data_IF_070415541749
#
_entry.id   IF_070415541749
#
_cell.length_a   1.000
_cell.length_b   1.000
_cell.length_c   1.000
_cell.angle_alpha   90.00
_cell.angle_beta   90.00
_cell.angle_gamma   90.00
#
_symmetry.space_group_name_H-M   'P 1'
#
loop_
_entity.id
_entity.type
_entity.pdbx_description
1 polymer ?
#
# COMPACT_ATOMS: atom_id res chain seq x y z
N UNK A 1 -33.98 -4.52 -3.14
CA UNK A 1 -32.78 -5.32 -3.65
C UNK A 1 -32.00 -4.83 -4.09
N UNK A 2 -32.13 -3.84 -5.08
CA UNK A 2 -31.06 -2.63 -5.58
C UNK A 2 -30.20 -2.64 -5.08
N UNK A 3 -30.79 -2.00 -3.66
CA UNK A 3 -29.91 -0.99 -2.47
C UNK A 3 -29.12 -2.14 -1.75
N UNK A 4 -29.42 -3.16 -1.68
CA UNK A 4 -28.72 -4.66 -1.32
C UNK A 4 -27.75 -5.11 -2.40
N UNK A 5 -28.23 -5.25 -3.68
CA UNK A 5 -26.82 -5.38 -4.94
C UNK A 5 -25.98 -3.95 -4.81
N UNK A 6 -26.20 -3.12 -4.92
CA UNK A 6 -25.10 -2.07 -4.46
C UNK A 6 -24.31 -2.35 -3.22
N UNK A 7 -24.87 -2.48 -2.20
CA UNK A 7 -23.74 -3.15 -0.97
C UNK A 7 -22.90 -4.13 -1.40
N UNK A 8 -23.67 -5.11 -2.00
CA UNK A 8 -22.83 -6.62 -2.47
C UNK A 8 -21.68 -6.06 -3.49
N UNK A 9 -21.96 -4.93 -4.39
CA UNK A 9 -21.14 -4.63 -5.44
C UNK A 9 -20.52 -3.53 -4.52
N UNK A 10 -20.39 -2.94 -3.12
CA UNK A 10 -19.13 -2.45 -2.99
C UNK A 10 -18.27 -3.22 -1.79
N UNK A 11 -19.16 -3.90 -1.41
CA UNK A 11 -18.39 -4.91 -0.34
C UNK A 11 -17.27 -5.60 -1.17
N UNK A 12 -17.51 -6.45 -2.35
CA UNK A 12 -16.57 -7.33 -3.14
C UNK A 12 -15.59 -6.38 -3.53
N UNK A 13 -15.95 -5.06 -4.33
CA UNK A 13 -14.93 -4.12 -4.70
C UNK A 13 -13.86 -3.66 -3.94
N UNK A 14 -14.81 -3.22 -2.49
CA UNK A 14 -13.37 -3.03 -1.40
C UNK A 14 -13.15 -3.94 -0.33
N UNK A 15 -13.35 -5.45 -1.16
CA UNK A 15 -12.54 -6.99 0.10
C UNK A 15 -13.22 -6.25 1.28
N UNK A 16 -13.95 -5.70 1.77
CA UNK A 16 -14.77 -5.57 3.21
C UNK A 16 -16.06 -4.72 3.47
N UNK A 17 -16.46 -4.17 3.64
CA UNK A 17 -17.75 -3.35 4.24
C UNK A 17 -16.93 -2.01 5.20
N UNK A 18 -16.00 -1.70 4.56
CA UNK A 18 -15.60 0.09 4.51
C UNK A 18 -14.55 -0.01 3.49
N UNK A 19 -14.54 1.27 3.27
CA UNK A 19 -13.99 1.86 1.89
C UNK A 19 -13.19 1.72 1.79
N UNK A 20 -12.27 1.46 0.80
CA UNK A 20 -11.12 1.22 0.79
C UNK A 20 -10.25 2.32 0.49
N UNK A 21 -10.95 3.73 0.06
CA UNK A 21 -10.90 5.06 -0.21
C UNK A 21 -11.53 5.67 0.94
N UNK A 22 -11.02 6.07 1.66
CA UNK A 22 -11.51 7.28 3.24
C UNK A 22 -12.04 5.99 4.05
N UNK A 23 -11.73 4.92 4.41
CA UNK A 23 -11.85 3.79 5.38
C UNK A 23 -12.93 4.20 6.15
N UNK A 24 -14.36 4.61 5.47
CA UNK A 24 -15.59 4.88 6.50
C UNK A 24 -16.24 3.67 5.74
N UNK A 25 -17.21 2.94 6.99
CA UNK A 25 -18.13 2.05 6.87
C UNK A 25 -19.27 2.18 5.87
N UNK A 26 -19.35 1.22 5.05
CA UNK A 26 -20.54 1.05 4.04
C UNK A 26 -21.39 0.03 4.99
N UNK A 27 -22.81 0.37 4.90
CA UNK A 27 -23.98 -0.33 5.09
C UNK A 27 -25.26 -0.37 4.03
N UNK A 28 -25.78 -2.06 3.73
CA UNK A 28 -26.87 -1.30 3.10
C UNK A 28 -28.06 -0.41 2.89
N UNK A 29 -28.33 0.10 1.78
CA UNK A 29 -29.29 1.24 2.06
C UNK A 29 -30.48 0.92 1.16
N UNK A 30 -31.28 1.34 1.74
CA UNK A 30 -32.98 1.23 1.24
C UNK A 30 -33.75 2.76 1.50
N UNK A 31 -33.62 3.02 0.26
CA UNK A 31 -34.69 4.73 0.42
C UNK A 31 -35.88 4.95 1.12
N UNK A 32 -36.89 3.74 1.38
CA UNK A 32 -37.98 3.32 1.96
C UNK A 32 -38.25 2.78 3.50
N UNK A 33 -36.73 2.13 4.00
CA UNK A 33 -36.91 1.68 5.24
C UNK A 33 -35.89 1.99 6.09
N UNK A 34 -36.32 2.51 8.17
CA UNK A 34 -35.73 2.55 8.69
C UNK A 34 -34.49 1.12 8.82
N UNK A 35 -33.50 1.08 9.49
CA UNK A 35 -32.16 0.94 9.70
C UNK A 35 -32.76 -1.21 9.97
N UNK A 36 -33.70 -0.84 11.09
CA UNK A 36 -33.94 -2.23 11.49
C UNK A 36 -34.84 -2.86 10.98
N UNK A 37 -35.65 -2.11 9.73
CA UNK A 37 -36.48 -3.27 8.81
C UNK A 37 -35.49 -3.19 7.63
N UNK A 38 -34.61 -2.91 7.73
CA UNK A 38 -33.58 -3.19 6.77
C UNK A 38 -32.86 -4.60 6.86
N UNK A 39 -32.59 -4.48 7.84
CA UNK A 39 -31.82 -5.68 8.50
C UNK A 39 -32.76 -7.25 8.37
N UNK A 40 -33.75 -6.95 8.91
CA UNK A 40 -35.14 -7.84 8.96
C UNK A 40 -35.65 -8.56 7.60
N UNK A 41 -35.30 -7.58 6.51
CA UNK A 41 -35.37 -8.00 5.16
C UNK A 41 -34.37 -8.58 4.70
N UNK A 42 -33.24 -8.70 5.09
CA UNK A 42 -31.85 -8.74 4.68
C UNK A 42 -32.06 -10.42 5.25
N UNK A 43 -32.16 -10.44 6.04
CA UNK A 43 -32.16 -11.84 7.12
C UNK A 43 -33.23 -12.83 6.37
N UNK A 44 -34.45 -11.76 6.22
CA UNK A 44 -35.93 -12.88 5.26
C UNK A 44 -35.19 -13.30 3.83
N UNK A 45 -34.46 -12.91 3.00
CA UNK A 45 -33.84 -12.80 1.72
C UNK A 45 -32.72 -13.58 2.18
N UNK A 46 -31.96 -13.76 3.51
CA UNK A 46 -30.69 -14.67 3.14
C UNK A 46 -31.24 -16.11 3.67
N UNK A 47 -32.49 -16.41 4.58
CA UNK A 47 -33.27 -17.49 5.18
C UNK A 47 -34.08 -18.02 3.72
N UNK A 48 -35.04 -17.65 2.81
CA UNK A 48 -35.54 -17.83 1.65
C UNK A 48 -34.22 -18.37 0.57
N UNK A 49 -32.87 -17.86 0.86
CA UNK A 49 -32.52 -18.13 -0.73
C UNK A 49 -31.98 -20.07 -0.72
N UNK A 50 -31.54 -20.49 -1.65
CA UNK A 50 -30.97 -21.96 -1.42
C UNK A 50 -29.97 -22.63 -0.59
N UNK A 51 -29.25 -21.55 -0.46
CA UNK A 51 -27.92 -21.37 -0.04
C UNK A 51 -28.34 -21.20 1.83
N UNK A 52 -29.29 -20.57 1.74
CA UNK A 52 -29.89 -20.90 3.36
C UNK A 52 -30.65 -21.84 3.29
N UNK A 53 -31.60 -22.53 2.36
CA UNK A 53 -32.20 -23.47 3.31
C UNK A 53 -31.25 -24.80 2.98
N UNK A 54 -29.84 -25.30 2.52
CA UNK A 54 -29.41 -26.15 2.55
C UNK A 54 -27.90 -25.94 3.28
N UNK A 55 -27.51 -25.00 3.48
CA UNK A 55 -25.86 -24.85 4.04
C UNK A 55 -26.52 -24.30 5.42
N UNK A 56 -25.73 -24.85 6.55
CA UNK A 56 -26.09 -25.02 7.61
C UNK A 56 -25.20 -24.06 8.13
N UNK A 57 -23.42 -23.92 7.46
CA UNK A 57 -22.22 -23.14 8.01
C UNK A 57 -22.77 -21.70 7.11
N UNK A 58 -23.49 -21.69 6.28
CA UNK A 58 -24.22 -19.99 5.68
C UNK A 58 -25.04 -19.53 6.41
N UNK A 59 -25.74 -20.33 7.11
CA UNK A 59 -26.73 -19.90 8.33
C UNK A 59 -26.15 -19.32 9.39
N UNK A 60 -24.81 -20.12 9.80
CA UNK A 60 -23.92 -19.98 10.92
C UNK A 60 -22.96 -18.43 10.57
N UNK A 61 -22.49 -18.21 9.62
CA UNK A 61 -22.15 -17.44 9.11
C UNK A 61 -22.85 -15.78 8.99
N UNK A 62 -24.34 -16.25 8.79
CA UNK A 62 -25.09 -14.86 8.73
C UNK A 62 -25.49 -14.56 10.17
N UNK A 63 -25.83 -15.46 11.19
CA UNK A 63 -25.93 -14.83 12.81
C UNK A 63 -24.83 -14.00 12.95
N UNK A 64 -23.62 -14.41 13.04
CA UNK A 64 -22.57 -13.85 12.64
C UNK A 64 -22.58 -12.22 12.77
N UNK A 65 -22.80 -12.22 11.28
CA UNK A 65 -22.36 -10.64 10.78
C UNK A 65 -24.03 -10.22 10.72
N UNK A 66 -25.29 -10.72 10.77
CA UNK A 66 -26.15 -10.16 11.14
C UNK A 66 -25.97 -9.19 12.03
N UNK A 67 -25.56 -8.80 13.40
CA UNK A 67 -25.91 -7.76 14.26
C UNK A 67 -25.03 -6.63 14.08
N UNK A 68 -23.83 -7.40 12.54
CA UNK A 68 -22.93 -5.97 12.48
C UNK A 68 -23.31 -5.17 10.91
N UNK A 69 -23.78 -5.88 10.07
CA UNK A 69 -24.12 -5.48 8.76
C UNK A 69 -24.99 -4.25 8.84
N UNK A 70 -25.60 -3.83 9.50
CA UNK A 70 -26.26 -2.03 9.85
C UNK A 70 -25.72 -1.54 10.97
N UNK A 71 -25.28 -2.05 11.86
CA UNK A 71 -24.36 -1.15 12.98
C UNK A 71 -23.67 -0.03 12.57
N UNK A 72 -24.10 0.69 13.49
CA UNK A 72 -23.32 2.65 13.42
C UNK A 72 -22.57 2.88 14.52
N UNK A 73 -22.29 2.14 15.61
CA UNK A 73 -22.08 2.15 16.36
C UNK A 73 -20.73 3.38 16.30
N UNK A 74 -20.50 4.04 17.26
CA UNK A 74 -19.40 5.32 17.13
C UNK A 74 -18.03 5.03 16.86
N UNK A 75 -17.86 3.67 17.40
CA UNK A 75 -16.40 3.48 16.96
C UNK A 75 -16.11 2.45 16.12
N UNK A 76 -17.61 2.50 15.16
CA UNK A 76 -17.58 1.18 13.89
C UNK A 76 -17.36 2.27 12.65
N UNK A 77 -17.53 3.35 12.36
CA UNK A 77 -17.59 4.44 11.53
C UNK A 77 -16.16 4.25 10.77
N UNK A 78 -14.98 4.12 10.94
CA UNK A 78 -14.30 4.62 10.78
C UNK A 78 -13.29 3.37 11.52
N UNK A 79 -11.84 2.80 10.49
CA UNK A 79 -10.74 2.20 10.53
C UNK A 79 -10.31 3.11 12.12
N UNK A 80 -9.30 2.20 12.43
CA UNK A 80 -8.49 3.03 13.78
C UNK A 80 -8.24 1.97 15.09
N UNK A 81 -7.84 2.89 15.83
CA UNK A 81 -7.93 1.87 17.42
C UNK A 81 -8.81 1.82 18.20
N UNK A 82 -9.01 0.33 18.42
CA UNK A 82 -10.11 0.23 19.35
C UNK A 82 -10.54 1.28 20.04
N UNK A 83 -10.18 2.17 20.78
CA UNK A 83 -10.89 3.29 21.52
C UNK A 83 -11.68 4.27 20.80
N UNK A 84 -11.06 4.35 18.90
CA UNK A 84 -11.48 5.35 18.34
C UNK A 84 -12.08 4.87 16.66
N UNK A 85 -11.91 3.45 16.77
CA UNK A 85 -12.11 2.64 15.10
C UNK A 85 -11.78 1.37 15.53
N UNK A 86 -12.41 0.85 14.17
CA UNK A 86 -12.19 -0.80 13.81
C UNK A 86 -11.11 -1.45 13.46
N UNK A 87 -10.58 -2.11 13.63
CA UNK A 87 -9.09 -2.85 13.33
C UNK A 87 -8.82 -4.36 13.64
N UNK A 88 -8.67 -5.18 11.95
CA UNK A 88 -8.53 -6.25 11.93
C UNK A 88 -6.60 -6.66 12.21
N UNK A 89 -5.85 -5.31 11.92
CA UNK A 89 -4.36 -5.42 12.05
C UNK A 89 -3.58 -5.74 13.72
N UNK A 90 -4.42 -5.48 14.45
CA UNK A 90 -4.66 -5.75 15.97
C UNK A 90 -5.71 -6.22 16.96
N UNK A 91 -5.70 -6.99 17.87
CA UNK A 91 -6.44 -7.13 18.97
C UNK A 91 -7.33 -6.04 19.36
N UNK A 92 -8.74 -5.86 19.66
CA UNK A 92 -9.44 -4.86 19.81
C UNK A 92 -8.50 -4.29 21.68
N UNK A 93 -8.08 -4.49 22.23
CA UNK A 93 -7.35 -4.19 23.60
C UNK A 93 -5.71 -3.68 23.28
N UNK A 94 -5.36 -3.94 21.91
CA UNK A 94 -3.91 -2.61 21.32
C UNK A 94 -4.51 -1.05 21.27
N UNK A 95 -3.59 -0.53 22.07
CA UNK A 95 -3.75 0.60 21.99
C UNK A 95 -2.41 1.56 21.02
N UNK A 96 -2.30 2.91 20.85
CA UNK A 96 -1.43 3.15 19.91
C UNK A 96 0.03 3.51 21.03
N UNK A 97 -0.12 3.38 22.23
CA UNK A 97 1.34 3.14 22.74
C UNK A 97 1.64 1.32 22.79
N UNK A 98 1.21 0.30 22.87
CA UNK A 98 1.63 -0.69 22.92
C UNK A 98 1.90 -0.80 21.40
N UNK A 99 1.30 -0.28 20.25
CA UNK A 99 2.01 -0.46 18.96
C UNK A 99 3.35 0.32 18.60
N UNK A 100 3.52 1.37 19.42
CA UNK A 100 4.83 1.92 19.47
C UNK A 100 6.00 0.90 19.97
N UNK A 101 5.65 -0.02 21.19
CA UNK A 101 6.37 -0.63 21.55
C UNK A 101 7.08 -1.63 21.03
N UNK A 102 5.91 -2.19 20.39
CA UNK A 102 6.33 -3.00 19.41
C UNK A 102 6.79 -2.79 18.08
N UNK A 103 6.88 -1.71 17.63
CA UNK A 103 7.72 -0.85 16.55
C UNK A 103 8.98 -0.65 16.88
N UNK A 104 9.61 -0.30 17.97
CA UNK A 104 10.96 -0.28 18.46
C UNK A 104 11.46 -1.64 18.93
N UNK A 105 10.48 -2.70 18.94
CA UNK A 105 11.23 -4.19 18.83
C UNK A 105 11.31 -4.41 17.85
N UNK A 106 10.95 -4.15 16.63
CA UNK A 106 10.88 -4.78 15.83
C UNK A 106 12.13 -3.87 14.55
N UNK A 107 12.61 -2.33 15.15
CA UNK A 107 13.15 -1.80 14.83
C UNK A 107 14.48 -2.29 14.91
N UNK A 108 14.97 -2.75 16.62
CA UNK A 108 15.85 -3.42 17.31
C UNK A 108 16.55 -4.51 16.17
N UNK A 109 15.48 -5.43 15.56
CA UNK A 109 15.81 -6.34 14.96
C UNK A 109 16.32 -5.66 13.16
N UNK A 110 15.86 -5.05 13.02
CA UNK A 110 16.16 -4.55 11.49
C UNK A 110 15.33 -5.25 10.47
N UNK A 111 13.67 -5.17 10.73
CA UNK A 111 12.71 -6.13 10.04
C UNK A 111 11.49 -5.82 10.06
N UNK A 112 10.89 -5.47 8.99
CA UNK A 112 10.22 -4.53 8.68
C UNK A 112 8.43 -5.15 9.36
N UNK A 113 7.25 -4.89 10.01
CA UNK A 113 6.16 -5.34 10.38
C UNK A 113 4.94 -6.28 9.58
N UNK A 114 5.54 -5.92 8.34
CA UNK A 114 4.14 -5.72 6.84
C UNK A 114 3.67 -6.87 6.81
N UNK A 115 4.02 -8.22 7.27
CA UNK A 115 2.86 -8.81 6.78
C UNK A 115 2.80 -9.75 8.26
N UNK A 116 2.73 -8.88 9.39
CA UNK A 116 2.00 -9.32 10.38
C UNK A 116 1.25 -8.65 11.33
N UNK A 117 -0.05 -9.37 11.99
CA UNK A 117 -1.05 -9.06 13.20
C UNK A 117 -0.16 -8.98 14.45
N UNK A 118 -1.10 -8.20 14.87
CA UNK A 118 -0.28 -7.87 16.43
C UNK A 118 -1.56 -8.31 17.62
N UNK A 119 -1.49 -9.29 18.42
CA UNK A 119 -2.63 -9.72 19.73
C UNK A 119 -1.65 -9.66 21.46
N UNK A 120 -2.75 -8.45 22.12
CA UNK A 120 -2.08 -8.63 23.58
C UNK A 120 -2.91 -9.77 23.89
N UNK A 121 -2.23 -10.52 24.83
CA UNK A 121 -3.02 -11.69 25.45
C UNK A 121 -3.22 -10.45 26.69
N UNK A 122 -3.95 -11.10 27.37
CA UNK A 122 -5.17 -10.47 28.58
C UNK A 122 -4.84 -10.80 29.87
N UNK A 123 -3.82 -12.05 29.97
CA UNK A 123 -3.13 -12.37 31.20
C UNK A 123 -1.06 -11.94 31.17
N UNK A 124 -1.01 -11.83 32.05
CA UNK A 124 0.24 -11.60 32.21
C UNK A 124 1.10 -12.57 32.34
N UNK A 125 2.23 -12.95 32.02
CA UNK A 125 3.55 -13.87 31.81
C UNK A 125 4.58 -13.57 32.64
N UNK A 126 4.58 -14.22 34.29
CA UNK A 126 5.50 -13.54 34.84
C UNK A 126 5.98 -12.05 35.49
N UNK A 127 4.31 -11.56 35.51
CA UNK A 127 4.05 -10.23 35.55
C UNK A 127 4.67 -9.13 34.13
N UNK A 128 4.82 -9.54 33.04
CA UNK A 128 5.14 -8.66 31.87
C UNK A 128 3.64 -9.04 31.35
N UNK A 129 3.64 -7.85 30.49
CA UNK A 129 2.35 -8.12 29.65
C UNK A 129 3.34 -9.18 28.07
N UNK A 130 2.52 -9.97 27.79
CA UNK A 130 2.72 -10.60 26.43
C UNK A 130 1.85 -9.84 25.21
N UNK A 131 2.80 -10.20 24.26
CA UNK A 131 2.87 -9.55 22.95
C UNK A 131 2.36 -10.60 21.46
N UNK A 132 1.61 -11.25 20.82
CA UNK A 132 1.58 -12.10 20.36
C UNK A 132 1.91 -11.55 18.58
N UNK A 133 2.72 -11.73 17.76
CA UNK A 133 3.16 -11.05 16.50
C UNK A 133 2.83 -12.52 15.27
N UNK A 134 1.81 -12.61 14.87
CA UNK A 134 1.55 -13.50 14.16
C UNK A 134 2.09 -13.37 12.35
N UNK A 135 2.77 -13.87 11.94
CA UNK A 135 3.05 -13.45 10.62
C UNK A 135 2.96 -14.48 9.73
N UNK A 136 1.72 -13.53 8.45
CA UNK A 136 1.23 -14.06 7.84
C UNK A 136 2.26 -15.06 6.69
N UNK A 137 2.33 -16.86 6.51
CA UNK A 137 2.63 -18.09 6.00
C UNK A 137 1.85 -19.39 6.05
N UNK A 138 2.38 -20.05 5.02
CA UNK A 138 1.33 -21.19 4.91
C UNK A 138 1.96 -22.41 5.90
N UNK A 139 3.02 -22.30 6.30
CA UNK A 139 3.81 -23.11 7.75
C UNK A 139 3.07 -22.63 8.83
N UNK A 140 2.71 -23.35 9.54
CA UNK A 140 2.61 -23.54 11.22
C UNK A 140 3.29 -23.71 11.99
N UNK A 141 3.95 -22.81 13.56
CA UNK A 141 4.52 -22.84 14.28
C UNK A 141 5.79 -22.41 14.03
N UNK A 142 6.95 -22.74 15.00
CA UNK A 142 7.82 -22.18 14.69
C UNK A 142 8.20 -20.73 15.52
N UNK A 143 7.47 -20.97 17.03
CA UNK A 143 6.97 -19.76 17.94
C UNK A 143 8.04 -20.02 18.64
N UNK A 144 8.92 -18.25 18.55
CA UNK A 144 10.21 -17.82 19.13
C UNK A 144 9.33 -16.73 20.47
N UNK A 145 9.95 -16.91 21.80
CA UNK A 145 9.66 -15.93 22.69
C UNK A 145 11.15 -15.52 23.08
N UNK A 146 10.64 -14.25 23.23
CA UNK A 146 11.40 -13.03 23.90
C UNK A 146 11.40 -12.15 24.82
N UNK A 147 12.43 -11.49 25.82
CA UNK A 147 11.95 -10.81 26.32
C UNK A 147 12.66 -9.62 26.11
N UNK A 148 11.79 -8.28 25.62
CA UNK A 148 12.29 -6.96 25.41
C UNK A 148 12.04 -6.26 26.28
N UNK A 149 12.43 -4.61 26.69
CA UNK A 149 11.91 -3.89 27.74
C UNK A 149 11.48 -4.55 28.80
N UNK A 150 10.05 -4.14 29.06
CA UNK A 150 9.08 -4.32 30.24
C UNK A 150 8.07 -5.67 29.57
N UNK A 151 8.06 -6.18 28.71
CA UNK A 151 7.15 -7.01 28.09
C UNK A 151 7.60 -8.56 27.22
N UNK A 152 6.89 -9.30 26.95
CA UNK A 152 7.52 -10.53 26.24
C UNK A 152 6.88 -10.29 24.85
N UNK A 153 7.24 -10.67 24.36
CA UNK A 153 6.74 -11.18 22.37
C UNK A 153 7.03 -12.29 22.00
N UNK A 154 5.96 -12.69 21.47
CA UNK A 154 6.13 -13.72 21.48
C UNK A 154 5.50 -14.22 19.61
N UNK A 155 6.42 -14.32 18.82
CA UNK A 155 6.08 -14.42 17.15
C UNK A 155 5.72 -16.08 16.80
N UNK A 156 4.66 -15.86 15.87
CA UNK A 156 4.16 -17.23 15.70
C UNK A 156 4.11 -17.08 14.20
N UNK A 157 3.66 -18.07 13.65
CA UNK A 157 3.51 -18.32 11.82
C UNK A 157 2.24 -19.45 11.70
N UNK A 158 1.87 -19.12 10.25
CA UNK A 158 0.33 -19.47 9.97
C UNK A 158 -0.47 -18.67 9.89
N UNK A 159 -0.32 -17.12 10.43
CA UNK A 159 -1.73 -16.35 9.88
C UNK A 159 -2.21 -16.58 8.04
N UNK A 160 -3.50 -16.72 8.16
CA UNK A 160 -3.98 -16.51 6.92
C UNK A 160 -3.18 -17.85 5.96
N UNK A 161 -2.96 -18.94 6.82
CA UNK A 161 -2.10 -20.02 6.06
C UNK A 161 -2.93 -20.67 4.83
N UNK A 162 -3.97 -20.90 5.13
CA UNK A 162 -4.43 -22.10 3.48
C UNK A 162 -4.62 -21.05 2.29
N UNK A 163 -4.58 -19.71 2.53
CA UNK A 163 -4.57 -18.51 1.78
C UNK A 163 -3.12 -18.66 0.83
N UNK A 164 -2.37 -18.22 1.76
CA UNK A 164 -0.92 -18.49 1.45
C UNK A 164 -0.44 -19.48 0.96
N UNK A 165 -1.19 -20.75 1.53
CA UNK A 165 -0.60 -21.85 0.49
C UNK A 165 -1.06 -22.01 -0.81
N UNK A 166 -2.42 -21.52 -0.70
CA UNK A 166 -3.19 -20.75 -2.07
C UNK A 166 -2.23 -20.42 -3.33
N UNK A 167 -1.88 -18.96 -2.59
CA UNK A 167 -0.80 -17.87 -3.68
C UNK A 167 0.25 -18.38 -3.39
N UNK A 168 1.28 -19.47 -3.32
CA UNK A 168 2.38 -20.87 -3.43
C UNK A 168 2.17 -21.20 -4.28
N UNK A 169 1.14 -21.80 -4.57
CA UNK A 169 0.65 -23.27 -5.22
C UNK A 169 0.28 -22.59 -7.13
N UNK A 170 -0.24 -21.55 -6.88
CA UNK A 170 -0.85 -20.81 -7.97
C UNK A 170 0.63 -19.80 -8.55
N UNK A 171 1.65 -19.77 -8.11
CA UNK A 171 2.51 -18.86 -8.09
C UNK A 171 3.70 -19.79 -8.62
N UNK A 172 3.57 -21.12 -8.05
CA UNK A 172 4.29 -22.30 -8.85
C UNK A 172 3.82 -22.58 -10.15
N UNK A 173 2.81 -22.45 -10.15
CA UNK A 173 2.23 -22.72 -11.48
C UNK A 173 2.24 -21.86 -12.62
N UNK A 174 2.50 -20.66 -12.50
CA UNK A 174 3.12 -19.34 -12.80
C UNK A 174 4.98 -19.39 -12.98
N UNK A 175 5.26 -20.11 -12.12
CA UNK A 175 6.54 -20.24 -12.82
C UNK A 175 7.16 -21.34 -13.88
N UNK A 176 6.22 -21.79 -14.23
CA UNK A 176 6.47 -22.43 -15.05
C UNK A 176 6.22 -21.69 -16.56
N UNK A 177 5.71 -20.71 -16.68
CA UNK A 177 5.52 -20.31 -17.92
C UNK A 177 6.47 -18.79 -17.85
N UNK A 178 7.31 -18.53 -16.99
CA UNK A 178 7.97 -17.58 -16.81
C UNK A 178 9.01 -16.93 -18.69
N UNK A 179 8.98 -15.78 -18.75
CA UNK A 179 9.70 -15.52 -19.94
C UNK A 179 11.74 -15.76 -19.82
N UNK A 180 12.04 -15.62 -18.59
CA UNK A 180 13.60 -15.58 -18.15
C UNK A 180 13.78 -16.11 -16.76
N UNK A 181 14.83 -16.50 -16.20
CA UNK A 181 15.60 -16.91 -14.84
C UNK A 181 15.70 -15.79 -14.29
N UNK A 182 15.41 -14.41 -14.55
CA UNK A 182 14.85 -13.01 -13.11
C UNK A 182 13.44 -13.30 -12.78
N UNK A 183 12.69 -13.65 -13.23
CA UNK A 183 11.07 -13.66 -13.32
C UNK A 183 11.18 -15.37 -12.33
N UNK A 184 11.80 -16.22 -12.94
CA UNK A 184 12.17 -17.68 -11.90
C UNK A 184 12.61 -17.02 -10.56
N UNK A 185 13.47 -16.42 -10.55
CA UNK A 185 14.18 -16.48 -9.22
C UNK A 185 13.07 -15.51 -8.32
N UNK A 186 12.71 -14.39 -9.09
CA UNK A 186 11.55 -13.87 -8.47
C UNK A 186 10.49 -14.71 -7.50
N UNK A 187 9.63 -15.14 -8.61
CA UNK A 187 8.60 -16.17 -8.35
C UNK A 187 8.80 -16.79 -7.32
N UNK A 188 10.07 -18.06 -7.06
CA UNK A 188 10.65 -18.73 -6.14
C UNK A 188 10.55 -17.90 -4.96
N UNK A 189 11.49 -16.80 -5.04
CA UNK A 189 11.33 -15.70 -3.61
C UNK A 189 10.39 -15.43 -3.18
N UNK A 190 9.14 -15.14 -4.12
CA UNK A 190 7.13 -15.09 -3.22
C UNK A 190 7.20 -16.12 -2.51
N UNK A 191 7.37 -17.72 -3.74
CA UNK A 191 6.86 -18.76 -3.05
C UNK A 191 7.57 -19.09 -1.66
N UNK A 192 8.86 -18.87 -1.39
CA UNK A 192 9.32 -18.74 -0.18
C UNK A 192 8.82 -17.86 0.85
N UNK A 193 8.94 -16.62 0.75
CA UNK A 193 8.00 -15.57 1.08
C UNK A 193 6.89 -16.03 1.94
N UNK A 194 5.78 -16.40 1.04
CA UNK A 194 4.44 -16.83 1.43
C UNK A 194 4.42 -18.27 2.27
N UNK A 195 5.35 -19.18 2.05
CA UNK A 195 5.75 -20.44 2.51
C UNK A 195 6.53 -19.88 4.10
N UNK A 196 7.34 -20.03 4.39
CA UNK A 196 7.78 -19.32 5.66
C UNK A 196 7.42 -18.22 6.84
N UNK A 197 6.93 -16.87 5.90
CA UNK A 197 6.38 -15.81 6.55
C UNK A 197 7.44 -14.69 6.63
N UNK A 198 8.55 -15.30 5.99
CA UNK A 198 10.11 -14.19 6.37
C UNK A 198 9.90 -13.06 5.12
N UNK A 199 9.90 -11.83 5.77
CA UNK A 199 10.19 -10.44 4.52
C UNK A 199 10.95 -10.35 3.51
N UNK A 200 12.35 -10.97 4.57
CA UNK A 200 13.51 -11.13 3.49
C UNK A 200 13.26 -11.74 2.49
N UNK A 201 12.70 -12.80 2.53
CA UNK A 201 12.61 -12.87 0.85
C UNK A 201 11.52 -12.45 0.36
N UNK A 202 10.43 -11.83 0.48
CA UNK A 202 9.88 -10.37 -0.21
C UNK A 202 10.69 -9.80 -0.99
N UNK A 203 11.48 -9.07 -0.47
CA UNK A 203 13.05 -8.26 -0.64
C UNK A 203 13.41 -9.21 -1.35
N UNK A 204 14.01 -9.99 -0.86
CA UNK A 204 15.13 -10.80 -2.80
C UNK A 204 13.67 -10.82 -3.76
N UNK A 205 13.15 -11.61 -3.50
CA UNK A 205 12.18 -11.08 -4.68
C UNK A 205 11.91 -9.96 -5.61
N UNK A 206 11.66 -8.79 -4.83
CA UNK A 206 11.76 -7.60 -5.34
C UNK A 206 13.10 -7.39 -5.93
N UNK A 207 14.15 -7.59 -5.35
CA UNK A 207 15.31 -7.36 -5.90
C UNK A 207 15.79 -8.12 -7.63
N UNK A 208 15.07 -9.23 -7.39
CA UNK A 208 15.03 -9.52 -8.60
C UNK A 208 13.91 -8.98 -10.19
N UNK A 209 12.71 -8.41 -9.02
CA UNK A 209 11.49 -7.75 -9.78
C UNK A 209 12.30 -6.33 -10.52
N UNK A 210 12.94 -5.85 -9.55
CA UNK A 210 13.91 -4.30 -10.21
C UNK A 210 14.56 -4.49 -11.07
N UNK A 211 15.29 -6.20 -11.44
CA UNK A 211 15.91 -6.53 -12.58
C UNK A 211 15.38 -6.68 -13.78
N UNK A 212 14.19 -7.32 -13.74
CA UNK A 212 12.98 -7.92 -14.78
C UNK A 212 12.79 -6.47 -15.54
N UNK A 213 13.41 -5.98 -16.42
CA UNK A 213 12.94 -4.90 -17.24
C UNK A 213 12.66 -4.91 -18.28
N UNK A 214 11.40 -4.00 -18.74
CA UNK A 214 10.91 -4.11 -19.89
C UNK A 214 10.22 -5.64 -20.44
N UNK A 215 9.58 -6.20 -19.23
CA UNK A 215 8.82 -7.73 -19.08
C UNK A 215 7.23 -7.18 -20.26
N UNK A 216 6.92 -8.09 -21.00
CA UNK A 216 5.65 -8.32 -21.34
C UNK A 216 4.77 -8.03 -20.31
N UNK A 217 4.94 -9.32 -19.34
CA UNK A 217 3.54 -9.11 -18.51
C UNK A 217 3.69 -8.77 -17.06
N UNK A 218 3.94 -7.97 -16.81
CA UNK A 218 4.15 -7.10 -15.63
C UNK A 218 3.22 -7.36 -14.02
N UNK A 219 4.25 -7.99 -13.03
CA UNK A 219 3.46 -8.16 -12.37
C UNK A 219 4.04 -8.24 -10.84
N UNK A 220 3.42 -7.68 -9.66
CA UNK A 220 4.09 -7.96 -8.15
C UNK A 220 2.99 -7.92 -7.53
N UNK A 221 3.07 -8.82 -6.21
CA UNK A 221 1.90 -9.45 -5.27
C UNK A 221 2.57 -9.17 -3.98
N UNK A 222 2.18 -9.74 -3.05
CA UNK A 222 2.19 -9.52 -1.51
C UNK A 222 1.71 -8.41 -0.63
N UNK A 223 2.26 -7.98 0.73
CA UNK A 223 2.06 -7.46 1.65
C UNK A 223 2.97 -5.58 1.30
N UNK A 224 2.19 -5.02 0.84
CA UNK A 224 2.39 -3.97 0.28
C UNK A 224 2.70 -2.58 0.78
N UNK A 225 1.47 -1.80 0.36
CA UNK A 225 0.78 -0.69 1.25
C UNK A 225 0.46 -1.01 2.69
N UNK A 226 0.70 0.54 3.16
CA UNK A 226 0.53 0.34 4.64
C UNK A 226 -0.80 1.29 5.03
N UNK A 227 -1.22 1.81 4.13
CA UNK A 227 -2.12 2.97 4.74
C UNK A 227 -3.30 3.16 5.52
N UNK A 228 -3.78 1.04 5.34
CA UNK A 228 -5.24 1.40 6.27
C UNK A 228 -4.42 0.54 7.69
N UNK A 229 -3.32 0.67 7.78
CA UNK A 229 -3.03 0.22 9.76
C UNK A 229 -2.99 1.66 10.82
N UNK A 230 -3.91 1.43 11.33
CA UNK A 230 -3.62 2.65 12.28
C UNK A 230 -2.91 3.11 12.52
N UNK A 231 -1.58 2.24 13.05
CA UNK A 231 -0.18 2.23 13.17
C UNK A 231 0.51 2.59 12.40
N UNK A 232 0.51 2.25 11.02
CA UNK A 232 1.15 2.39 9.53
C UNK A 232 2.28 1.36 9.56
N UNK A 233 2.08 0.49 10.13
CA UNK A 233 3.66 -0.20 9.77
C UNK A 233 3.16 -1.47 9.20
N UNK A 234 1.97 -2.51 9.23
CA UNK A 234 1.65 -3.17 9.02
C UNK A 234 0.75 -2.89 7.34
N UNK A 235 1.40 -3.75 6.20
CA UNK A 235 0.50 -3.98 5.27
C UNK A 235 -0.53 -4.43 4.68
N UNK A 236 -1.24 -4.22 3.63
CA UNK A 236 -2.46 -4.62 3.13
C UNK A 236 -2.31 -5.71 1.80
N UNK A 237 -2.76 -7.19 1.86
CA UNK A 237 -2.41 -7.46 1.12
C UNK A 237 -2.73 -7.11 -0.33
N UNK A 238 -1.79 -7.19 -1.34
CA UNK A 238 -2.38 -6.88 -2.55
C UNK A 238 -1.58 -7.68 -3.78
N UNK A 239 -1.78 -8.22 -5.03
CA UNK A 239 -0.91 -8.15 -6.05
C UNK A 239 -1.76 -7.88 -7.69
N UNK A 240 -1.06 -7.72 -8.17
CA UNK A 240 -1.86 -7.19 -9.85
C UNK A 240 -0.86 -8.15 -10.87
N UNK A 241 -1.54 -8.07 -11.92
CA UNK A 241 -1.05 -8.36 -13.23
C UNK A 241 -1.26 -7.39 -14.64
N UNK A 242 -0.27 -7.24 -15.42
CA UNK A 242 -0.64 -5.91 -16.43
C UNK A 242 0.40 -6.43 -17.15
N UNK A 243 -0.51 -6.08 -18.54
CA UNK A 243 0.23 -6.49 -19.71
C UNK A 243 0.71 -4.44 -20.05
N UNK A 244 2.39 -4.35 -20.84
CA UNK A 244 2.54 -3.45 -20.86
C UNK A 244 2.47 -2.98 -22.13
N UNK A 245 1.84 -1.80 -21.89
CA UNK A 245 1.67 -0.57 -23.25
C UNK A 245 3.15 0.15 -23.92
N UNK A 246 3.55 -0.72 -24.88
CA UNK A 246 5.05 -0.09 -25.44
C UNK A 246 4.73 1.00 -26.01
N UNK A 247 3.03 1.95 -26.42
CA UNK A 247 3.45 2.59 -27.06
C UNK A 247 3.41 3.91 -26.15
N UNK A 248 2.67 3.74 -24.90
CA UNK A 248 2.46 4.45 -24.05
C UNK A 248 3.78 4.77 -23.03
N UNK A 249 4.56 3.59 -22.97
CA UNK A 249 6.13 3.39 -22.44
C UNK A 249 6.73 4.25 -23.13
N UNK A 250 6.94 4.62 -24.27
CA UNK A 250 7.75 5.11 -25.25
C UNK A 250 8.19 6.42 -24.42
N UNK A 251 6.87 7.53 -24.81
CA UNK A 251 6.71 8.66 -24.12
C UNK A 251 7.42 8.79 -22.43
N UNK A 252 7.25 7.69 -21.76
CA UNK A 252 7.58 7.56 -20.43
C UNK A 252 9.45 7.53 -20.72
N UNK A 253 9.81 6.58 -21.49
CA UNK A 253 11.23 6.40 -21.68
C UNK A 253 11.99 7.66 -22.08
N UNK A 254 11.51 8.53 -22.82
CA UNK A 254 11.81 9.79 -23.14
C UNK A 254 12.00 10.84 -21.72
N UNK A 255 11.08 10.47 -21.47
CA UNK A 255 10.65 11.50 -19.75
C UNK A 255 11.86 11.28 -18.93
N UNK A 256 12.10 9.48 -18.83
CA UNK A 256 13.96 9.26 -18.26
C UNK A 256 14.85 9.38 -18.87
N UNK A 257 15.30 9.33 -19.99
CA UNK A 257 16.01 9.95 -20.49
C UNK A 257 16.75 11.15 -20.26
N UNK A 258 15.44 12.31 -20.20
CA UNK A 258 15.87 13.68 -19.90
C UNK A 258 15.70 13.98 -18.23
N UNK A 259 15.25 13.03 -17.62
CA UNK A 259 15.26 13.19 -16.09
C UNK A 259 16.26 14.32 -15.34
N UNK A 260 17.62 14.00 -15.63
CA UNK A 260 18.60 14.30 -14.66
C UNK A 260 18.54 15.85 -15.42
N UNK A 261 18.26 16.38 -16.32
CA UNK A 261 18.40 17.70 -17.15
C UNK A 261 16.98 18.15 -16.42
N UNK A 262 15.34 17.82 -16.54
CA UNK A 262 14.30 18.65 -15.55
C UNK A 262 14.84 18.57 -14.33
N UNK A 263 15.25 17.58 -13.42
CA UNK A 263 15.72 17.34 -12.03
C UNK A 263 16.22 18.89 -11.87
N UNK A 264 16.70 19.27 -12.25
CA UNK A 264 17.40 20.78 -12.51
C UNK A 264 16.74 22.12 -12.25
N UNK A 265 15.60 21.89 -12.78
CA UNK A 265 14.58 22.72 -12.41
C UNK A 265 13.76 22.87 -11.38
N UNK A 266 13.58 22.16 -10.70
CA UNK A 266 13.14 21.73 -9.45
C UNK A 266 13.95 23.22 -8.38
N UNK A 267 13.04 23.56 -7.27
CA UNK A 267 13.29 24.63 -6.60
C UNK A 267 14.25 24.64 -5.99
N UNK A 268 14.94 23.84 -5.16
CA UNK A 268 15.27 23.34 -3.83
C UNK A 268 17.18 23.17 -4.39
N UNK A 269 17.63 22.48 -6.00
CA UNK A 269 18.78 22.91 -6.03
C UNK A 269 19.48 21.48 -5.63
N UNK A 270 20.69 21.79 -6.49
CA UNK A 270 21.84 20.30 -6.50
C UNK A 270 22.10 19.82 -5.12
N UNK A 271 22.06 19.77 -3.95
CA UNK A 271 22.83 19.79 -2.85
C UNK A 271 21.45 19.01 -2.15
N UNK A 272 20.05 18.84 -2.70
CA UNK A 272 19.08 18.33 -2.34
C UNK A 272 18.80 17.52 -2.83
N UNK A 273 19.43 17.35 -4.14
CA UNK A 273 19.18 16.42 -4.92
C UNK A 273 19.79 15.18 -4.98
N UNK A 274 19.21 13.72 -5.25
CA UNK A 274 20.28 12.33 -4.97
C UNK A 274 21.52 12.31 -6.23
N UNK A 275 22.74 11.88 -5.52
CA UNK A 275 23.39 12.44 -5.60
C UNK A 275 24.17 11.53 -7.16
N UNK A 276 23.30 10.43 -7.39
CA UNK A 276 23.21 9.98 -8.93
C UNK A 276 21.94 9.52 -9.30
N UNK A 277 20.93 10.25 -9.98
CA UNK A 277 19.78 9.78 -10.51
C UNK A 277 19.69 8.24 -10.37
N UNK A 278 19.09 7.69 -10.20
CA UNK A 278 18.67 5.98 -10.54
C UNK A 278 17.85 5.85 -11.77
N UNK A 279 17.82 6.14 -12.96
CA UNK A 279 16.93 6.07 -13.72
C UNK A 279 16.22 4.90 -13.69
N UNK A 280 14.85 5.08 -13.28
CA UNK A 280 13.89 3.41 -12.67
C UNK A 280 13.38 3.03 -14.42
N UNK A 281 12.91 1.72 -14.42
CA UNK A 281 11.70 1.77 -15.53
C UNK A 281 10.84 2.00 -15.05
N UNK A 282 10.04 3.23 -16.20
CA UNK A 282 8.95 3.46 -16.04
C UNK A 282 7.85 2.83 -17.31
N UNK A 283 7.21 2.16 -16.79
CA UNK A 283 6.12 1.58 -17.64
C UNK A 283 4.66 2.18 -17.74
N UNK A 284 3.73 2.30 -19.08
CA UNK A 284 2.41 2.32 -18.66
C UNK A 284 2.02 0.68 -19.08
N UNK A 285 1.27 0.42 -17.76
CA UNK A 285 0.41 -0.75 -17.99
C UNK A 285 -0.88 -0.36 -18.11
N UNK A 286 -1.63 -2.09 -18.85
CA UNK A 286 -2.74 -2.28 -19.43
C UNK A 286 -3.32 -3.10 -18.27
N UNK A 287 -3.87 -2.97 -16.69
CA UNK A 287 -4.16 -4.07 -15.94
C UNK A 287 -5.24 -5.15 -16.51
N UNK A 288 -4.66 -6.41 -15.90
CA UNK A 288 -5.65 -7.55 -16.59
C UNK A 288 -6.58 -7.99 -15.28
N UNK A 289 -5.39 -8.00 -13.98
CA UNK A 289 -6.23 -8.48 -13.09
C UNK A 289 -5.51 -7.40 -12.34
N UNK A 290 -5.96 -7.04 -10.15
CA UNK A 290 -6.03 -6.35 -9.28
C UNK A 290 -6.85 -6.95 -8.23
N UNK A 291 -6.34 -7.40 -7.46
CA UNK A 291 -6.86 -7.74 -5.96
C UNK A 291 -6.21 -6.86 -5.43
N UNK A 292 -7.00 -5.66 -4.83
CA UNK A 292 -6.64 -5.22 -3.89
C UNK A 292 -8.00 -4.40 -3.42
N UNK A 293 -8.11 -3.58 -2.04
CA UNK A 293 -9.01 -3.11 -1.64
C UNK A 293 -9.10 -1.92 -2.29
N UNK A 294 -8.81 -0.95 -3.13
CA UNK A 294 -8.75 -0.38 -3.65
C UNK A 294 -8.21 -0.08 -5.29
N UNK A 295 -8.29 0.28 -6.61
CA UNK A 295 -7.40 0.34 -7.87
C UNK A 295 -6.90 1.71 -8.02
N UNK A 296 -5.30 1.79 -7.70
CA UNK A 296 -4.64 3.02 -7.83
C UNK A 296 -4.34 3.27 -9.18
N UNK A 297 -4.24 4.53 -9.82
CA UNK A 297 -3.94 5.26 -10.95
C UNK A 297 -2.53 5.08 -11.82
N UNK A 298 -1.20 5.07 -10.51
CA UNK A 298 -0.23 4.78 -10.61
C UNK A 298 0.74 3.97 -9.34
N UNK A 299 2.12 3.44 -9.51
CA UNK A 299 2.42 2.92 -8.36
C UNK A 299 3.53 3.27 -8.58
N UNK A 300 4.60 3.24 -7.21
CA UNK A 300 6.23 3.45 -7.41
C UNK A 300 6.73 2.13 -6.19
N UNK A 301 7.07 1.13 -6.95
CA UNK A 301 7.22 0.19 -5.48
C UNK A 301 8.56 -0.53 -6.28
N UNK A 302 9.46 -1.42 -5.38
CA UNK A 302 9.14 -1.81 -4.30
C UNK A 302 8.88 -0.57 -2.68
N UNK A 303 8.56 -0.56 -1.79
CA UNK A 303 8.39 0.16 -0.93
C UNK A 303 9.61 0.33 0.45
N UNK A 304 10.52 -0.48 -0.18
CA UNK A 304 11.70 -1.19 0.59
C UNK A 304 12.76 0.07 0.27
N UNK A 305 12.86 0.76 1.49
CA UNK A 305 13.88 2.04 1.51
C UNK A 305 15.12 1.74 1.00
N UNK A 306 15.92 0.65 1.88
CA UNK A 306 17.10 0.39 1.25
C UNK A 306 17.29 -0.66 0.07
N UNK A 307 16.25 -1.03 -0.82
CA UNK A 307 16.36 -1.67 -2.09
C UNK A 307 16.13 -0.20 -2.54
N UNK A 308 14.89 0.83 -2.76
CA UNK A 308 14.85 1.75 -3.53
C UNK A 308 15.83 2.85 -3.21
N UNK A 309 16.90 3.03 -2.55
CA UNK A 309 17.94 3.94 -2.61
C UNK A 309 19.04 3.57 -3.17
N UNK A 310 19.39 1.89 -3.04
CA UNK A 310 21.04 1.55 -3.19
C UNK A 310 20.88 0.64 -4.24
N UNK A 311 19.55 0.00 -4.70
CA UNK A 311 19.51 -0.66 -5.92
C UNK A 311 18.30 -0.78 -7.84
N UNK A 312 17.41 0.73 -6.82
CA UNK A 312 16.38 0.50 -7.52
C UNK A 312 14.70 0.55 -7.14
N UNK A 313 13.63 1.37 -7.93
CA UNK A 313 12.54 0.89 -8.05
C UNK A 313 11.98 1.17 -9.45
N UNK A 314 10.57 0.48 -9.66
CA UNK A 314 9.85 0.90 -10.73
C UNK A 314 8.83 1.99 -10.89
N UNK A 315 8.34 2.38 -11.89
CA UNK A 315 7.35 3.68 -12.21
C UNK A 315 6.50 2.61 -12.90
N UNK A 316 5.18 2.91 -12.69
CA UNK A 316 3.71 2.07 -13.33
C UNK A 316 2.81 3.65 -13.63
N UNK A 317 2.52 3.41 -14.38
CA UNK A 317 0.89 4.09 -14.80
C UNK A 317 -0.05 3.09 -15.16
N UNK A 318 -1.29 2.96 -14.83
CA UNK A 318 -2.18 2.45 -15.00
C UNK A 318 -3.33 2.92 -16.08
N UNK A 319 -2.80 2.57 -17.18
CA UNK A 319 -3.46 3.50 -18.40
C UNK A 319 -4.85 3.03 -18.46
N UNK A 320 -5.42 1.96 -18.47
CA UNK A 320 -6.66 1.62 -18.39
C UNK A 320 -7.77 1.50 -17.17
N UNK A 321 -7.03 2.00 -16.25
CA UNK A 321 -8.06 1.98 -14.98
C UNK A 321 -8.29 3.56 -15.06
N UNK A 322 -7.27 4.57 -15.44
CA UNK A 322 -7.21 6.05 -15.76
C UNK A 322 -8.18 6.00 -16.64
N UNK A 323 -8.56 5.80 -18.03
CA UNK A 323 -9.52 5.74 -18.97
C UNK A 323 -10.47 5.26 -18.79
N UNK A 324 -11.03 4.49 -17.75
CA UNK A 324 -12.25 3.62 -16.85
C UNK A 324 -13.23 4.59 -15.85
N UNK A 325 -12.72 5.50 -15.66
CA UNK A 325 -13.25 6.84 -14.86
C UNK A 325 -14.40 7.33 -15.39
N UNK A 326 -15.79 6.86 -14.70
CA UNK A 326 -16.83 7.59 -15.79
C UNK A 326 -17.14 8.62 -16.03
N UNK A 327 -17.52 9.23 -16.60
CA UNK A 327 -18.16 10.60 -16.49
C UNK A 327 -19.28 10.87 -15.87
N UNK A 328 -18.77 12.17 -14.67
CA UNK A 328 -19.54 12.52 -13.78
C UNK A 328 -20.16 14.30 -14.03
N UNK A 329 -21.11 14.95 -13.76
CA UNK A 329 -21.01 16.09 -13.30
C UNK A 329 -20.16 16.54 -12.60
N UNK A 330 -19.14 17.08 -12.68
CA UNK A 330 -18.12 18.07 -12.00
C UNK A 330 -19.14 19.50 -10.92
N UNK A 331 -18.90 18.69 -10.48
CA UNK A 331 -19.42 20.06 -9.09
C UNK A 331 -18.07 21.01 -9.04
N UNK A 332 -18.89 22.10 -8.51
CA UNK A 332 -18.13 23.61 -8.76
C UNK A 332 -17.15 24.03 -9.51
N UNK A 333 -17.39 23.66 -11.18
CA UNK A 333 -17.19 23.66 -12.03
C UNK A 333 -18.12 24.48 -13.17
N UNK A 334 -17.86 25.14 -14.44
CA UNK A 334 -19.17 25.56 -14.96
C UNK A 334 -19.05 24.80 -16.05
N UNK A 335 -20.37 24.55 -17.41
CA UNK A 335 -19.84 24.15 -18.16
C UNK A 335 -18.77 24.23 -18.99
N UNK A 336 -18.68 25.39 -19.38
CA UNK A 336 -17.00 25.37 -20.56
C UNK A 336 -16.06 24.41 -19.31
N UNK A 337 -15.81 24.80 -18.41
CA UNK A 337 -14.96 24.23 -17.94
C UNK A 337 -15.02 22.59 -17.98
N UNK A 338 -16.29 22.12 -17.40
CA UNK A 338 -16.73 20.68 -17.59
C UNK A 338 -16.13 19.93 -18.67
N UNK A 339 -16.55 20.40 -19.81
CA UNK A 339 -16.55 19.96 -21.11
C UNK A 339 -15.05 20.02 -21.58
N UNK A 340 -13.76 21.01 -21.29
CA UNK A 340 -12.32 20.52 -21.32
C UNK A 340 -12.05 19.77 -20.26
N UNK A 341 -12.25 19.72 -19.24
CA UNK A 341 -11.70 18.78 -18.38
C UNK A 341 -12.06 17.35 -18.76
N UNK A 342 -13.56 17.00 -19.14
CA UNK A 342 -13.70 15.64 -20.08
C UNK A 342 -12.89 15.33 -21.09
N UNK A 343 -12.23 16.57 -21.86
CA UNK A 343 -11.74 16.65 -23.29
C UNK A 343 -10.62 15.95 -22.69
N UNK A 344 -9.67 16.75 -21.51
CA UNK A 344 -8.28 16.45 -21.86
C UNK A 344 -7.83 15.94 -20.49
N UNK A 345 -9.04 15.21 -19.74
CA UNK A 345 -8.72 14.66 -18.50
C UNK A 345 -7.45 13.45 -18.81
N UNK A 346 -7.80 12.38 -19.73
CA UNK A 346 -6.72 11.35 -19.90
C UNK A 346 -5.17 11.85 -20.27
N UNK A 347 -4.65 13.46 -20.97
CA UNK A 347 -3.68 13.25 -22.00
C UNK A 347 -2.96 14.33 -20.43
N UNK A 348 -3.89 15.28 -19.64
CA UNK A 348 -3.25 16.29 -18.43
C UNK A 348 -3.11 15.24 -17.36
N UNK A 349 -3.64 14.12 -17.46
CA UNK A 349 -3.65 12.78 -16.29
C UNK A 349 -2.55 11.95 -16.57
N UNK A 350 -2.34 11.59 -17.69
CA UNK A 350 -0.93 10.82 -18.30
C UNK A 350 0.37 11.66 -17.75
N UNK A 351 0.13 13.28 -17.86
CA UNK A 351 0.95 14.32 -17.39
C UNK A 351 1.48 14.35 -16.23
N UNK A 352 0.03 14.40 -15.58
CA UNK A 352 0.72 15.06 -14.10
C UNK A 352 1.29 12.90 -13.16
N UNK A 353 0.62 12.21 -13.48
CA UNK A 353 1.17 10.65 -13.48
C UNK A 353 2.86 10.61 -14.12
N UNK A 354 2.93 10.69 -15.01
CA UNK A 354 4.18 10.77 -15.59
C UNK A 354 5.27 11.41 -14.20
N UNK A 355 4.72 12.68 -14.54
CA UNK A 355 5.77 13.75 -13.23
C UNK A 355 5.75 13.31 -12.04
N UNK A 356 4.40 13.26 -11.26
CA UNK A 356 4.14 12.94 -10.02
C UNK A 356 5.13 11.24 -9.54
N UNK A 357 5.29 10.44 -10.24
CA UNK A 357 5.78 9.15 -10.25
C UNK A 357 7.29 9.49 -10.49
N UNK A 358 7.97 9.98 -11.55
CA UNK A 358 8.86 9.91 -11.56
C UNK A 358 9.96 11.05 -11.27
N UNK A 359 9.37 12.33 -11.29
CA UNK A 359 10.49 13.38 -10.50
C UNK A 359 9.51 14.08 -9.46
N UNK A 360 8.45 13.82 -8.59
CA UNK A 360 7.51 13.78 -7.77
C UNK A 360 8.87 13.02 -6.57
N UNK A 361 7.84 11.53 -6.71
CA UNK A 361 8.35 10.59 -5.69
C UNK A 361 10.37 10.19 -5.93
N UNK A 362 10.54 10.28 -7.30
CA UNK A 362 12.09 9.95 -7.80
C UNK A 362 13.09 10.61 -7.46
N UNK A 363 12.13 11.61 -7.15
CA UNK A 363 13.51 13.34 -6.66
C UNK A 363 13.70 13.00 -4.97
N UNK A 364 15.02 14.30 -4.81
CA UNK A 364 14.78 14.73 -3.47
C UNK A 364 16.02 13.74 -2.56
N UNK A 365 17.10 14.22 -1.70
CA UNK A 365 17.41 13.82 -0.94
C UNK A 365 17.06 13.92 0.26
N UNK A 366 17.37 13.21 1.19
CA UNK A 366 17.25 12.74 2.76
C UNK A 366 18.59 13.10 3.11
N UNK A 367 18.68 13.71 4.00
CA UNK A 367 19.89 13.93 5.29
C UNK A 367 20.39 12.67 6.04
N UNK A 368 21.11 12.60 5.86
CA UNK A 368 21.53 10.86 6.76
C UNK A 368 22.95 10.94 7.56
N UNK A 369 22.69 10.63 8.66
CA UNK A 369 24.29 10.14 9.31
C UNK A 369 24.19 8.46 9.04
N UNK A 370 25.39 8.23 8.32
CA UNK A 370 25.32 7.12 7.95
C UNK A 370 25.97 5.87 10.15
N UNK A 371 25.91 5.00 9.86
CA UNK A 371 26.12 3.77 11.22
C UNK A 371 27.81 4.15 11.67
N UNK A 372 28.52 4.40 10.61
CA UNK A 372 30.14 4.37 10.65
C UNK A 372 30.73 5.99 11.37
N UNK A 373 29.12 7.03 11.38
CA UNK A 373 29.70 8.06 11.94
C UNK A 373 29.47 9.49 11.27
N UNK A 374 29.67 8.90 9.53
CA UNK A 374 29.97 9.97 8.17
C UNK A 374 28.73 10.16 7.43
N UNK A 375 28.34 11.28 7.10
CA UNK A 375 27.33 12.30 6.09
C UNK A 375 26.97 11.34 4.99
N UNK A 376 25.56 11.71 4.46
CA UNK A 376 25.61 11.31 2.93
C UNK A 376 25.82 12.31 2.41
N UNK A 377 26.14 13.61 2.64
CA UNK A 377 26.03 15.06 2.61
C UNK A 377 27.03 16.07 2.91
N UNK A 378 27.07 17.13 2.06
CA UNK A 378 28.62 18.23 2.29
C UNK A 378 27.64 18.72 3.70
N UNK A 379 28.34 18.81 5.22
CA UNK A 379 28.17 19.47 6.14
C UNK A 379 28.67 21.30 5.64
N UNK A 380 28.95 21.55 4.69
CA UNK A 380 29.07 22.92 4.22
C UNK A 380 27.10 23.50 3.40
N UNK A 381 26.99 22.58 3.10
CA UNK A 381 25.21 22.69 2.24
C UNK A 381 24.47 23.21 3.39
N UNK A 382 23.80 24.65 3.05
CA UNK A 382 22.63 25.40 3.19
C UNK A 382 21.58 24.94 3.66
N UNK A 383 20.47 25.35 4.66
CA UNK A 383 19.15 24.98 4.89
C UNK A 383 18.79 26.00 3.93
N UNK A 384 17.56 25.52 3.20
CA UNK A 384 17.64 26.67 1.90
C UNK A 384 16.13 27.40 2.69
N UNK A 385 15.75 27.27 4.01
CA UNK A 385 14.95 28.27 4.30
C UNK A 385 15.64 29.55 5.31
N UNK A 386 16.41 28.51 6.49
CA UNK A 386 17.39 29.73 6.99
C UNK A 386 18.69 30.15 6.79
N UNK A 387 19.40 29.43 5.20
CA UNK A 387 20.53 29.76 4.79
C UNK A 387 21.48 29.69 5.87
N UNK A 388 21.64 28.71 7.09
CA UNK A 388 22.68 28.34 7.99
C UNK A 388 22.66 26.75 7.40
N UNK A 389 24.60 26.72 8.25
CA UNK A 389 24.27 24.75 7.93
C UNK A 389 23.16 24.07 8.38
N UNK A 390 23.33 22.87 7.33
CA UNK A 390 22.10 22.04 7.94
C UNK A 390 22.10 21.83 9.69
N UNK A 391 21.16 21.50 10.34
CA UNK A 391 20.88 21.29 11.66
C UNK A 391 20.17 20.00 12.04
N UNK A 392 19.90 19.27 11.22
CA UNK A 392 18.82 18.04 11.66
C UNK A 392 19.36 17.09 10.44
N UNK A 393 19.15 15.67 10.67
CA UNK A 393 19.70 14.64 9.77
C UNK A 393 19.08 13.85 10.09
N UNK A 394 18.70 12.39 9.62
CA UNK A 394 17.82 11.00 10.11
C UNK A 394 19.41 10.45 10.55
N UNK A 395 18.70 9.68 11.68
CA UNK A 395 19.90 9.11 12.40
C UNK A 395 20.10 7.49 11.44
N UNK A 396 21.13 6.21 12.33
CA UNK A 396 21.40 5.25 11.50
C UNK A 396 19.68 4.28 12.36
N UNK A 397 19.12 3.63 11.35
CA UNK A 397 18.16 3.05 11.68
C UNK A 397 16.40 3.84 11.57
N UNK A 398 16.79 4.74 11.11
CA UNK A 398 15.66 5.88 10.80
C UNK A 398 15.16 6.06 9.47
N UNK A 399 13.60 6.37 8.98
CA UNK A 399 13.51 6.36 8.12
C UNK A 399 12.24 7.46 8.01
N UNK A 400 12.09 8.53 6.85
CA UNK A 400 10.65 9.02 6.45
C UNK A 400 9.97 8.75 7.03
N UNK A 401 9.18 7.37 7.58
CA UNK A 401 7.67 6.92 7.75
C UNK A 401 7.98 6.70 9.39
N UNK A 402 9.23 6.74 9.80
CA UNK A 402 9.32 6.75 11.30
C UNK A 402 9.19 8.12 11.80
N UNK A 403 9.54 9.23 11.56
CA UNK A 403 9.90 10.48 11.43
C UNK A 403 8.96 11.45 11.44
N UNK A 404 8.07 11.07 10.53
CA UNK A 404 6.96 11.72 9.97
C UNK A 404 5.60 11.34 10.33
N UNK A 405 5.96 9.81 10.90
CA UNK A 405 4.78 9.55 11.92
C UNK A 405 3.10 9.47 10.69
N UNK A 406 2.27 9.84 10.83
CA UNK A 406 0.79 9.89 10.41
C UNK A 406 0.84 10.42 9.16
N UNK A 407 1.84 11.81 9.22
CA UNK A 407 1.40 12.63 8.12
C UNK A 407 2.57 12.47 6.83
N UNK A 408 3.57 11.26 7.16
CA UNK A 408 4.39 10.37 5.97
C UNK A 408 4.16 10.48 4.27
N UNK A 409 2.70 9.56 4.59
CA UNK A 409 2.22 9.74 3.27
C UNK A 409 1.76 10.72 2.62
N UNK A 410 0.59 11.72 3.20
CA UNK A 410 -0.25 12.83 2.75
C UNK A 410 1.11 13.87 2.36
N UNK A 411 2.09 14.12 3.31
CA UNK A 411 2.58 15.00 2.72
C UNK A 411 3.74 14.66 1.77
N UNK A 412 3.97 13.23 1.45
CA UNK A 412 4.78 13.16 0.03
C UNK A 412 4.01 12.80 -0.84
N UNK A 413 2.47 12.70 -0.73
CA UNK A 413 2.01 12.58 -2.38
C UNK A 413 1.50 14.58 -2.28
N UNK A 414 1.45 15.07 -1.19
CA UNK A 414 1.86 16.71 -1.67
C UNK A 414 2.29 17.40 -2.36
N UNK A 415 3.99 16.85 -1.58
CA UNK A 415 5.25 17.14 -2.49
C UNK A 415 5.32 16.58 -4.15
N UNK A 416 4.31 14.98 -4.20
CA UNK A 416 4.93 14.99 -5.64
C UNK A 416 3.97 15.06 -6.43
N UNK A 417 2.63 15.56 -5.71
CA UNK A 417 1.76 16.34 -6.96
C UNK A 417 2.07 17.79 -7.03
N UNK A 418 2.52 18.46 -6.42
CA UNK A 418 3.23 19.63 -6.72
C UNK A 418 3.99 20.12 -7.61
N UNK A 419 5.26 18.92 -7.55
CA UNK A 419 6.10 18.31 -8.63
C UNK A 419 5.56 18.39 -10.14
N UNK A 420 4.48 17.80 -9.76
CA UNK A 420 4.23 17.76 -11.16
C UNK A 420 3.32 18.69 -12.09
N UNK A 421 2.91 19.91 -10.66
CA UNK A 421 1.96 20.61 -11.40
C UNK A 421 2.99 21.95 -11.91
N UNK A 422 4.54 22.20 -11.51
CA UNK A 422 5.31 22.70 -11.39
C UNK A 422 5.70 22.29 -12.62
N UNK A 423 6.34 21.49 -13.15
CA UNK A 423 7.12 20.91 -14.23
C UNK A 423 5.62 20.74 -15.22
N UNK A 424 4.57 20.30 -15.48
CA UNK A 424 3.90 20.66 -16.73
C UNK A 424 3.27 21.76 -17.36
N UNK A 425 4.14 23.20 -16.71
CA UNK A 425 4.22 24.25 -17.16
C UNK A 425 4.79 24.42 -18.21
N UNK A 426 6.29 23.40 -18.58
CA UNK A 426 7.44 23.57 -19.76
C UNK A 426 6.69 23.02 -20.67
N UNK A 427 6.88 23.32 -21.66
CA UNK A 427 6.27 23.35 -23.14
C UNK A 427 7.25 22.19 -23.40
N UNK A 428 8.29 21.76 -23.07
CA UNK A 428 9.23 20.25 -23.91
C UNK A 428 8.72 19.54 -23.40
N UNK A 429 7.83 19.62 -21.82
CA UNK A 429 7.52 18.41 -21.09
C UNK A 429 6.49 17.99 -21.89
N UNK A 430 5.67 18.70 -22.73
CA UNK A 430 4.60 18.87 -23.17
C UNK A 430 4.79 18.20 -24.39
N UNK A 431 5.79 18.23 -24.92
CA UNK A 431 6.00 17.93 -26.61
C UNK A 431 6.62 16.21 -26.66
#
# INVERSE_FOLDING_TARGET
WDGFLVYVAGFYYNNGNYRGFGDSKIIPSCKRAVSYFLQDKIDALVRSAEAGKSSPIFISTWEAVKPLICSLGSNELHLGFGDHGVTCYHSENITKDDAEKIDRYFKSKNVESWNTRLFKDTDKKNGKTVYRIKLASSKTGGASEEEFEDFIVLTERGDYSPLMARASAWLAKAKESVANDTQEKMISKYIEHFTEGDIKYHKDASRFWIKDVEPVIETYIGFIENYRDPAGTRSEFEGFVACVNKETSLKFKTLVQRAEEILKRLPWGRDYEKDKFLKPDFTALDVLAFASSGLPSGINIPNYDDIRQNEGFKNVSLGNVIAATPKQKMNFVDQEDEDLLHKYHKESFEVQVGLHELLGHGSGKLFQKNSDGTFNFDKNTKDLITGKPIASWYEPGETWSSKFGPLSSAYEECRAEAVGYVLCCDADILE
#
